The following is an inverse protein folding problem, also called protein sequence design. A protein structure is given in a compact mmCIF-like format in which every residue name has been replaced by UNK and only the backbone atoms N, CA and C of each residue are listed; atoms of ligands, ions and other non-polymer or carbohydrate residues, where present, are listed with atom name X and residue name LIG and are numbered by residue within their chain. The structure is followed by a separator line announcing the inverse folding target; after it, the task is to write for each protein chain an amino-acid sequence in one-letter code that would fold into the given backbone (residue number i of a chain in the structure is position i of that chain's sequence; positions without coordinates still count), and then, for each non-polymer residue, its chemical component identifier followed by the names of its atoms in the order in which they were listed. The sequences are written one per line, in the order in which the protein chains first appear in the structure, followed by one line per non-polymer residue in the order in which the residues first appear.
data_IF_606548508574
#
_entry.id   IF_606548508574
#
_cell.length_a   1.000
_cell.length_b   1.000
_cell.length_c   1.000
_cell.angle_alpha   90.00
_cell.angle_beta   90.00
_cell.angle_gamma   90.00
#
_symmetry.space_group_name_H-M   'P 1'
#
loop_
_entity.id
_entity.type
_entity.pdbx_description
1 polymer ?
#
# COMPACT_ATOMS: atom_id res chain seq x y z
N UNK A 1 -0.08 30.74 50.49
CA UNK A 1 -0.34 29.57 50.78
C UNK A 1 -1.85 28.97 50.50
N UNK A 2 -2.71 29.18 51.32
CA UNK A 2 -4.37 28.84 51.59
C UNK A 2 -4.47 29.29 50.10
N UNK A 3 -4.56 30.92 49.65
CA UNK A 3 -5.11 31.34 48.34
C UNK A 3 -5.24 30.23 46.86
N UNK A 4 -3.37 29.24 46.75
CA UNK A 4 -3.18 28.92 45.58
C UNK A 4 -3.80 27.33 46.38
N UNK A 5 -3.91 27.09 47.20
CA UNK A 5 -4.37 25.23 47.43
C UNK A 5 -5.95 25.63 47.16
N UNK A 6 -6.35 26.37 47.34
CA UNK A 6 -8.12 26.75 46.85
C UNK A 6 -8.71 26.91 45.44
N UNK A 7 -7.48 26.88 44.60
CA UNK A 7 -7.35 26.93 43.27
C UNK A 7 -7.18 25.65 42.85
N UNK A 8 -5.80 25.27 43.18
CA UNK A 8 -5.03 23.72 42.52
C UNK A 8 -5.71 22.87 42.63
N UNK A 9 -6.69 22.95 44.23
CA UNK A 9 -7.26 21.55 44.56
C UNK A 9 -8.52 20.90 43.69
N UNK A 10 -9.38 22.24 43.26
CA UNK A 10 -10.32 21.68 42.38
C UNK A 10 -10.09 21.47 40.75
N UNK A 11 -8.94 22.05 40.30
CA UNK A 11 -8.04 21.59 38.95
C UNK A 11 -7.74 20.48 39.46
N UNK A 12 -6.97 19.73 39.96
CA UNK A 12 -6.13 18.68 40.38
C UNK A 12 -7.43 17.60 40.01
N UNK A 13 -8.59 17.72 41.10
CA UNK A 13 -10.21 16.92 40.68
C UNK A 13 -10.45 17.10 39.67
N UNK A 14 -10.79 17.78 38.83
CA UNK A 14 -11.07 18.03 37.53
C UNK A 14 -10.45 17.01 36.75
N UNK A 15 -8.83 17.38 36.55
CA UNK A 15 -7.99 16.24 36.11
C UNK A 15 -8.53 14.77 36.09
N UNK A 16 -8.25 14.50 37.71
CA UNK A 16 -8.15 13.06 37.54
C UNK A 16 -9.51 12.82 37.59
N UNK A 17 -11.25 13.40 37.24
CA UNK A 17 -11.89 12.81 36.67
C UNK A 17 -11.80 12.86 35.29
N UNK A 18 -11.39 13.50 34.27
CA UNK A 18 -10.90 13.69 33.11
C UNK A 18 -9.99 12.72 32.44
N UNK A 19 -9.68 11.99 33.37
CA UNK A 19 -8.22 10.84 33.13
C UNK A 19 -9.44 9.26 33.33
N UNK A 20 -10.02 9.17 34.48
CA UNK A 20 -10.98 8.26 34.52
C UNK A 20 -12.01 8.40 34.09
N UNK A 21 -12.88 9.25 33.30
CA UNK A 21 -13.37 9.32 32.36
C UNK A 21 -13.08 9.20 31.11
N UNK A 22 -12.00 9.50 30.83
CA UNK A 22 -10.69 9.06 29.40
C UNK A 22 -10.98 7.18 29.11
N UNK A 23 -10.37 6.85 30.52
CA UNK A 23 -10.02 5.62 30.88
C UNK A 23 -11.59 4.82 30.41
N UNK A 24 -12.38 5.11 31.01
CA UNK A 24 -14.04 4.92 30.87
C UNK A 24 -14.53 5.03 29.73
N UNK A 25 -14.39 5.67 28.82
CA UNK A 25 -14.64 6.37 27.87
C UNK A 25 -13.86 4.83 26.41
N UNK A 26 -12.36 5.14 26.78
CA UNK A 26 -11.98 3.91 25.88
C UNK A 26 -12.36 2.31 25.83
N UNK A 27 -13.08 2.05 27.06
CA UNK A 27 -13.31 0.62 27.38
C UNK A 27 -15.00 0.94 26.62
N UNK A 28 -15.67 1.81 26.26
CA UNK A 28 -17.11 1.55 25.78
C UNK A 28 -16.65 1.46 24.09
N UNK A 29 -17.13 0.08 23.56
CA UNK A 29 -16.83 -0.86 22.06
C UNK A 29 -17.33 -0.05 21.56
N UNK A 30 -16.99 0.32 19.92
CA UNK A 30 -17.87 1.11 18.91
C UNK A 30 -18.72 0.30 19.09
N UNK A 31 -20.32 0.88 18.63
CA UNK A 31 -21.35 0.13 18.04
C UNK A 31 -21.35 -0.19 16.26
N UNK A 32 -20.99 -1.85 16.53
CA UNK A 32 -21.14 -2.52 15.29
C UNK A 32 -22.22 -2.89 14.94
N UNK A 33 -23.50 -2.44 15.20
CA UNK A 33 -24.77 -2.85 14.66
C UNK A 33 -25.16 -2.95 13.17
N UNK A 34 -24.72 -1.50 12.94
CA UNK A 34 -24.80 -1.14 11.32
C UNK A 34 -23.43 -2.02 10.34
N UNK A 35 -22.83 -2.09 11.03
CA UNK A 35 -21.78 -3.14 10.12
C UNK A 35 -22.13 -4.47 9.89
N UNK A 36 -22.22 -4.86 8.37
CA UNK A 36 -22.84 -6.03 7.38
C UNK A 36 -21.42 -6.35 7.87
N UNK A 37 -21.53 -7.90 8.11
CA UNK A 37 -20.97 -8.98 8.78
C UNK A 37 -20.17 -9.26 7.33
N UNK A 38 -20.16 -9.20 5.92
CA UNK A 38 -19.69 -8.99 4.59
C UNK A 38 -18.38 -8.15 5.33
N UNK A 39 -18.93 -6.85 5.70
CA UNK A 39 -17.65 -5.14 5.73
C UNK A 39 -16.64 -5.94 7.32
N UNK A 40 -17.25 -6.67 8.48
CA UNK A 40 -16.43 -7.39 9.05
C UNK A 40 -15.77 -7.80 8.46
N UNK A 41 -16.03 -9.22 7.56
CA UNK A 41 -14.88 -10.20 7.26
C UNK A 41 -14.16 -9.66 6.25
N UNK A 42 -14.63 -8.14 5.34
CA UNK A 42 -13.56 -7.41 4.49
C UNK A 42 -12.50 -6.77 5.53
N UNK A 43 -12.90 -6.37 6.73
CA UNK A 43 -11.75 -5.44 7.09
C UNK A 43 -10.78 -6.63 8.10
N UNK A 44 -11.36 -7.76 8.35
CA UNK A 44 -10.41 -8.43 8.97
C UNK A 44 -9.57 -9.38 8.07
N UNK A 45 -9.72 -9.61 6.93
CA UNK A 45 -9.13 -10.12 5.40
C UNK A 45 -8.03 -9.49 4.77
N UNK A 46 -8.48 -7.84 5.07
CA UNK A 46 -7.72 -6.36 4.51
C UNK A 46 -5.95 -6.67 4.43
N UNK A 47 -5.79 -6.55 6.08
CA UNK A 47 -4.28 -6.65 6.28
C UNK A 47 -3.38 -7.67 5.44
N UNK A 48 -4.27 -8.74 5.05
CA UNK A 48 -3.53 -10.19 4.37
C UNK A 48 -3.46 -9.79 2.92
N UNK A 49 -4.34 -9.16 2.14
CA UNK A 49 -4.56 -8.58 0.64
C UNK A 49 -3.57 -7.89 0.17
N UNK A 50 -2.71 -8.43 -0.04
CA UNK A 50 -1.50 -7.15 -1.04
C UNK A 50 -1.82 -6.99 -2.48
N UNK A 51 -1.15 -5.77 -2.84
CA UNK A 51 -0.69 -5.46 -4.29
C UNK A 51 0.43 -6.02 -4.83
N UNK A 52 0.05 -6.50 -6.25
CA UNK A 52 1.56 -7.32 -6.72
C UNK A 52 1.82 -6.52 -7.74
N UNK A 53 3.14 -5.57 -7.63
CA UNK A 53 3.68 -5.35 -9.54
C UNK A 53 4.55 -5.52 -9.56
N UNK A 54 4.51 -6.41 -11.10
CA UNK A 54 5.60 -7.14 -11.78
C UNK A 54 5.87 -6.31 -12.90
N UNK A 55 7.22 -5.50 -13.01
CA UNK A 55 7.08 -4.78 -14.46
C UNK A 55 8.92 -4.53 -15.07
N UNK A 56 8.97 -4.56 -15.85
CA UNK A 56 10.10 -4.25 -16.67
C UNK A 56 10.39 -2.73 -16.88
N UNK A 57 11.62 -2.19 -17.42
CA UNK A 57 12.07 -0.88 -17.67
C UNK A 57 12.99 -1.54 -19.16
N UNK A 58 12.76 -1.66 -19.92
CA UNK A 58 13.91 -1.77 -21.43
C UNK A 58 14.39 -0.16 -21.54
N UNK A 59 15.54 0.00 -21.81
CA UNK A 59 15.87 1.16 -22.42
C UNK A 59 16.73 0.89 -24.00
N UNK A 60 16.85 1.32 -24.86
CA UNK A 60 17.28 1.79 -25.89
C UNK A 60 18.37 2.33 -26.13
N UNK A 61 18.86 1.91 -27.33
CA UNK A 61 20.20 2.12 -27.65
C UNK A 61 20.18 1.98 -29.38
N UNK A 62 20.00 3.22 -29.61
CA UNK A 62 19.67 3.41 -31.00
C UNK A 62 21.42 3.41 -31.89
N UNK A 63 22.22 2.69 -32.46
CA UNK A 63 23.40 3.07 -33.38
C UNK A 63 23.36 3.87 -34.67
N UNK A 64 21.99 3.67 -35.38
CA UNK A 64 22.50 4.00 -36.61
C UNK A 64 22.08 5.29 -36.45
N UNK A 65 22.09 6.82 -36.92
CA UNK A 65 21.89 7.89 -37.05
C UNK A 65 20.61 8.24 -38.20
N UNK A 66 19.23 7.57 -37.74
CA UNK A 66 18.22 7.70 -38.49
C UNK A 66 17.30 9.25 -37.59
N UNK A 67 16.70 10.17 -38.11
CA UNK A 67 16.38 11.29 -37.59
C UNK A 67 14.93 10.85 -36.66
N UNK A 68 14.05 9.79 -37.28
CA UNK A 68 12.92 9.80 -36.98
C UNK A 68 12.82 8.79 -36.29
N UNK A 69 13.42 7.82 -36.50
CA UNK A 69 13.87 6.74 -34.91
C UNK A 69 14.20 7.70 -33.73
N UNK A 70 15.08 8.52 -33.86
CA UNK A 70 15.70 9.12 -32.97
C UNK A 70 14.68 9.99 -32.06
N UNK A 71 14.06 11.03 -33.38
CA UNK A 71 12.40 11.69 -32.81
C UNK A 71 11.66 10.72 -31.92
N UNK A 72 11.54 9.73 -32.23
CA UNK A 72 10.83 8.22 -31.49
C UNK A 72 10.97 7.90 -30.69
N UNK A 73 12.28 7.90 -30.35
CA UNK A 73 13.00 7.34 -28.61
C UNK A 73 12.76 8.36 -28.00
N UNK A 74 13.24 9.42 -28.55
CA UNK A 74 13.24 10.52 -27.85
C UNK A 74 11.87 10.93 -27.39
N UNK A 75 10.70 10.55 -27.62
CA UNK A 75 9.67 10.81 -27.11
C UNK A 75 8.95 10.02 -25.61
N UNK A 76 9.63 8.39 -25.96
CA UNK A 76 9.85 7.69 -24.75
C UNK A 76 10.41 7.64 -23.83
N UNK A 77 11.36 9.30 -23.77
CA UNK A 77 12.68 9.00 -23.54
C UNK A 77 13.31 7.68 -23.41
N UNK A 78 13.75 7.25 -24.20
CA UNK A 78 14.70 5.85 -24.46
C UNK A 78 13.90 5.17 -23.92
N UNK A 79 12.99 5.01 -23.58
CA UNK A 79 12.58 4.05 -22.57
C UNK A 79 10.90 3.69 -22.41
N UNK A 80 11.08 2.20 -22.90
CA UNK A 80 9.48 1.28 -22.23
C UNK A 80 9.53 0.98 -21.25
N UNK A 81 7.89 1.21 -20.28
CA UNK A 81 7.54 0.20 -19.20
C UNK A 81 6.88 -1.26 -19.65
N UNK A 82 7.07 -2.26 -19.54
CA UNK A 82 6.33 -2.90 -19.67
C UNK A 82 5.84 -3.69 -18.33
N UNK A 83 4.73 -4.07 -18.08
CA UNK A 83 4.38 -4.82 -16.81
C UNK A 83 2.60 -5.72 -16.47
N UNK A 84 2.68 -6.02 -15.80
CA UNK A 84 1.36 -6.50 -14.75
C UNK A 84 1.08 -5.29 -13.60
N UNK A 85 -0.03 -5.68 -12.95
CA UNK A 85 -0.68 -5.61 -11.32
C UNK A 85 -1.62 -6.44 -11.37
N UNK A 86 -1.82 -6.89 -10.25
CA UNK A 86 -2.55 -8.05 -9.43
C UNK A 86 -2.99 -7.73 -8.23
N UNK A 87 -3.43 -8.64 -7.43
CA UNK A 87 -3.87 -8.89 -6.10
C UNK A 87 -3.27 -10.38 -5.66
N UNK A 88 -2.85 -10.16 -4.69
CA UNK A 88 -2.17 -11.65 -3.80
C UNK A 88 -2.92 -11.57 -2.28
N UNK A 89 -2.50 -12.76 -1.55
CA UNK A 89 -3.00 -13.15 -0.33
C UNK A 89 -1.30 -13.57 0.61
N UNK A 90 -0.78 -12.84 1.73
CA UNK A 90 -0.35 -13.52 2.73
C UNK A 90 -0.90 -14.81 2.98
N UNK A 91 -0.07 -15.94 2.83
CA UNK A 91 -0.77 -17.23 3.28
C UNK A 91 -0.04 -17.65 4.91
N UNK A 92 0.92 -16.60 5.21
CA UNK A 92 1.91 -17.60 6.74
C UNK A 92 2.58 -16.45 7.22
N UNK A 93 3.02 -16.58 7.95
CA UNK A 93 3.77 -15.48 8.88
C UNK A 93 4.67 -14.78 8.62
N UNK A 94 5.75 -16.15 7.77
CA UNK A 94 6.68 -15.57 7.21
C UNK A 94 6.91 -14.88 5.96
N UNK A 95 5.86 -14.99 5.41
CA UNK A 95 5.40 -13.74 4.36
C UNK A 95 5.07 -14.13 3.01
N UNK A 96 5.10 -15.71 2.99
CA UNK A 96 4.72 -16.11 1.42
C UNK A 96 3.33 -15.52 1.24
N UNK A 97 3.72 -14.96 -0.61
CA UNK A 97 2.10 -14.06 -1.06
C UNK A 97 2.07 -15.31 -2.14
N UNK A 98 0.62 -16.12 -2.03
CA UNK A 98 -0.01 -16.58 -3.54
C UNK A 98 -0.79 -15.42 -4.08
N UNK A 99 -0.53 -15.52 -5.83
CA UNK A 99 -1.03 -14.59 -6.63
C UNK A 99 -1.52 -15.67 -7.95
N UNK A 100 -1.78 -15.25 -9.15
CA UNK A 100 -1.99 -16.06 -10.26
C UNK A 100 -0.65 -15.91 -10.90
N UNK A 101 -0.36 -16.81 -11.87
CA UNK A 101 0.97 -17.19 -12.31
C UNK A 101 1.35 -15.57 -13.61
N UNK A 102 0.36 -15.67 -13.94
CA UNK A 102 0.50 -14.40 -15.27
C UNK A 102 0.60 -13.17 -14.36
N UNK A 103 0.70 -12.87 -13.05
CA UNK A 103 0.82 -11.58 -12.39
C UNK A 103 1.98 -11.04 -12.43
N UNK A 104 2.99 -12.19 -12.31
CA UNK A 104 4.18 -12.44 -12.12
C UNK A 104 5.04 -12.89 -13.36
N UNK A 105 4.73 -13.15 -14.17
CA UNK A 105 5.08 -13.27 -15.37
C UNK A 105 6.12 -12.67 -16.05
N UNK A 106 6.70 -11.59 -15.86
CA UNK A 106 7.76 -10.30 -16.51
C UNK A 106 9.04 -10.88 -15.85
N UNK A 107 8.58 -10.88 -14.39
CA UNK A 107 9.80 -10.97 -13.27
C UNK A 107 10.40 -12.58 -13.77
N UNK A 108 9.87 -13.24 -14.34
CA UNK A 108 10.50 -14.67 -14.65
C UNK A 108 10.66 -15.13 -16.09
N UNK A 109 10.37 -13.93 -17.26
CA UNK A 109 10.41 -14.20 -18.37
C UNK A 109 12.10 -13.84 -18.84
N UNK A 110 12.75 -14.54 -19.82
CA UNK A 110 13.52 -14.05 -20.27
C UNK A 110 14.04 -12.67 -21.14
N UNK A 111 15.43 -12.01 -21.28
CA UNK A 111 15.29 -10.53 -21.24
C UNK A 111 14.94 -10.86 -22.96
N UNK A 112 14.67 -11.15 -23.11
CA UNK A 112 14.67 -11.74 -25.01
C UNK A 112 12.96 -11.22 -24.95
N UNK A 113 12.01 -12.19 -24.16
CA UNK A 113 10.70 -11.56 -24.10
C UNK A 113 10.36 -10.75 -23.58
N UNK A 114 11.09 -9.87 -22.48
CA UNK A 114 10.92 -8.57 -22.07
C UNK A 114 11.05 -7.30 -23.44
N UNK A 115 11.97 -7.60 -24.00
CA UNK A 115 12.63 -6.99 -25.12
C UNK A 115 11.68 -6.85 -26.35
N UNK A 116 11.05 -7.73 -26.41
CA UNK A 116 9.77 -7.97 -27.76
C UNK A 116 9.01 -7.76 -26.99
N UNK A 117 8.20 -7.81 -25.81
CA UNK A 117 6.84 -7.31 -25.06
C UNK A 117 7.02 -5.50 -25.43
N UNK A 118 8.29 -5.15 -24.96
CA UNK A 118 8.72 -3.40 -24.75
C UNK A 118 8.74 -3.08 -25.97
N UNK A 119 8.68 -3.71 -27.40
CA UNK A 119 8.92 -3.22 -28.77
C UNK A 119 7.14 -3.12 -29.19
N UNK A 120 6.52 -4.33 -28.90
CA UNK A 120 4.90 -4.38 -29.21
C UNK A 120 4.31 -2.92 -28.80
#
# INVERSE_FOLDING_TARGET
MRKRAMITLPISIIFAVCIAASFFLMNIKPDTSHVSQAQKLAEYTKPAVVRIVDYAIVEWKFVNNDPDVDAYLHQLDYRTMIGASGSGAIISSNGYIVTNAHVVEYSKAEEKDIAHAAFE
#
